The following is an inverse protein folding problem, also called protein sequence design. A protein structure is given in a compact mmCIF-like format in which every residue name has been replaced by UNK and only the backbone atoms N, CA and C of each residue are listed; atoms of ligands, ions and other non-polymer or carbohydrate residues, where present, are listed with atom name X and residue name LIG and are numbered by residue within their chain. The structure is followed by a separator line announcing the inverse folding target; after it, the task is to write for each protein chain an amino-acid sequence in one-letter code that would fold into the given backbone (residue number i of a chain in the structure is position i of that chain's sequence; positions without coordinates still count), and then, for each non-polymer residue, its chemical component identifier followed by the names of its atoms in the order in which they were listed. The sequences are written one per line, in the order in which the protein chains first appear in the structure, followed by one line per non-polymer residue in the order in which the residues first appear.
data_IF_707745329881
#
_entry.id   IF_707745329881
#
_cell.length_a   1.000
_cell.length_b   1.000
_cell.length_c   1.000
_cell.angle_alpha   90.00
_cell.angle_beta   90.00
_cell.angle_gamma   90.00
#
_symmetry.space_group_name_H-M   'P 1'
#
loop_
_entity.id
_entity.type
_entity.pdbx_description
1 polymer ?
#
# COMPACT_ATOMS: atom_id res chain seq x y z
N UNK A 1 -0.54 -17.89 5.32
CA UNK A 1 0.62 -18.82 6.14
C UNK A 1 0.24 -18.46 8.13
N UNK A 2 0.83 -19.42 8.15
CA UNK A 2 0.29 -19.01 9.87
C UNK A 2 1.63 -19.83 10.28
N UNK A 3 1.74 -18.66 11.68
CA UNK A 3 3.36 -18.88 12.09
C UNK A 3 3.26 -18.73 13.67
N UNK A 4 3.65 -19.82 14.57
CA UNK A 4 3.59 -20.20 15.77
C UNK A 4 4.87 -18.96 16.51
N UNK A 5 4.28 -18.22 17.05
CA UNK A 5 5.41 -17.32 18.11
C UNK A 5 5.10 -17.47 19.50
N UNK A 6 6.02 -18.21 20.40
CA UNK A 6 6.21 -17.70 21.67
C UNK A 6 6.55 -16.94 22.44
N UNK A 7 6.14 -16.34 22.96
CA UNK A 7 6.36 -14.79 23.43
C UNK A 7 5.29 -14.92 24.99
N UNK A 8 6.61 -14.70 26.12
CA UNK A 8 5.96 -14.80 27.28
C UNK A 8 4.52 -14.97 27.93
N UNK A 9 4.62 -16.59 28.09
CA UNK A 9 3.36 -16.80 28.82
C UNK A 9 2.49 -17.48 27.97
N UNK A 10 2.46 -17.49 26.73
CA UNK A 10 1.16 -18.26 25.21
C UNK A 10 1.83 -18.00 23.90
N UNK A 11 1.45 -19.25 23.18
CA UNK A 11 1.61 -19.87 22.23
C UNK A 11 0.59 -18.61 21.47
N UNK A 12 1.10 -18.15 20.45
CA UNK A 12 0.05 -17.24 19.18
C UNK A 12 0.10 -17.53 17.88
N UNK A 13 -1.23 -18.10 17.46
CA UNK A 13 -0.81 -17.96 16.24
C UNK A 13 -0.65 -16.80 15.53
N UNK A 14 0.17 -16.57 14.29
CA UNK A 14 0.14 -15.62 13.51
C UNK A 14 0.11 -15.91 12.45
N UNK A 15 -1.62 -15.10 11.69
CA UNK A 15 -2.06 -15.32 10.51
C UNK A 15 -1.35 -14.28 9.35
N UNK A 16 -0.94 -14.34 8.24
CA UNK A 16 -0.10 -13.92 7.43
C UNK A 16 -0.62 -13.78 6.20
N UNK A 17 -1.46 -12.33 5.89
CA UNK A 17 -2.09 -12.08 4.34
C UNK A 17 -0.81 -11.44 3.53
N UNK A 18 -0.55 -12.15 2.56
CA UNK A 18 -0.09 -11.25 1.28
C UNK A 18 -1.08 -10.55 0.93
N UNK A 19 -0.93 -9.13 0.77
CA UNK A 19 -1.99 -8.03 0.28
C UNK A 19 -1.12 -7.92 -0.94
N UNK A 20 -0.61 -8.23 -2.19
CA UNK A 20 0.59 -7.54 -2.96
C UNK A 20 -0.66 -8.63 -4.83
N UNK A 21 -0.17 -7.93 -5.60
CA UNK A 21 -0.47 -8.17 -7.18
C UNK A 21 1.05 -9.28 -7.48
N UNK A 22 0.84 -10.07 -8.33
CA UNK A 22 2.16 -10.57 -8.91
C UNK A 22 2.43 -9.87 -9.70
N UNK A 23 4.01 -9.75 -9.53
CA UNK A 23 4.73 -8.36 -10.88
C UNK A 23 4.45 -8.11 -12.23
N UNK A 24 4.48 -9.57 -12.63
CA UNK A 24 4.09 -9.65 -14.29
C UNK A 24 2.92 -9.72 -14.82
N UNK A 25 2.06 -10.24 -14.02
CA UNK A 25 0.61 -10.04 -14.07
C UNK A 25 -0.64 -9.21 -13.59
N UNK A 26 0.36 -8.12 -12.78
CA UNK A 26 -0.08 -6.62 -12.62
C UNK A 26 -1.30 -6.22 -13.48
N UNK A 27 -2.37 -5.37 -12.61
CA UNK A 27 -2.86 -4.58 -14.01
C UNK A 27 -1.68 -3.57 -13.59
N UNK A 28 -1.75 -2.83 -15.15
CA UNK A 28 -0.87 -1.67 -15.25
C UNK A 28 -1.90 -0.14 -15.49
N UNK A 29 -1.32 1.00 -14.78
CA UNK A 29 -2.38 2.57 -15.28
C UNK A 29 -1.70 2.41 -16.62
N UNK A 30 -2.89 2.78 -17.30
CA UNK A 30 -2.92 3.52 -18.66
C UNK A 30 -1.72 4.37 -18.43
N UNK A 31 -0.88 4.12 -20.18
CA UNK A 31 -0.18 4.85 -20.38
C UNK A 31 1.60 4.40 -19.77
N UNK A 32 1.13 3.52 -18.94
CA UNK A 32 2.73 3.17 -18.19
C UNK A 32 3.57 1.98 -18.72
N UNK A 33 4.23 1.78 -18.48
CA UNK A 33 5.19 0.36 -19.45
C UNK A 33 5.23 -0.69 -18.06
N UNK A 34 4.57 -1.86 -19.11
CA UNK A 34 4.27 -3.03 -18.64
C UNK A 34 5.24 -3.64 -18.07
N UNK A 35 5.66 -4.35 -16.67
CA UNK A 35 7.00 -5.05 -16.36
C UNK A 35 7.22 -6.18 -17.04
N UNK A 36 8.49 -6.31 -17.29
CA UNK A 36 9.11 -7.64 -18.29
C UNK A 36 10.37 -8.43 -17.41
N UNK A 37 10.15 -9.52 -17.67
CA UNK A 37 10.97 -10.39 -17.51
C UNK A 37 11.98 -10.94 -18.67
N UNK A 38 13.01 -11.09 -17.99
CA UNK A 38 14.07 -11.84 -18.95
C UNK A 38 15.05 -12.47 -18.25
N UNK A 39 15.04 -13.78 -18.69
CA UNK A 39 16.11 -14.46 -18.27
C UNK A 39 16.76 -14.12 -18.72
N UNK A 40 18.59 -14.32 -18.30
CA UNK A 40 19.65 -13.96 -18.25
C UNK A 40 20.51 -15.22 -18.32
N UNK A 41 20.31 -15.74 -17.53
CA UNK A 41 20.71 -17.62 -17.59
C UNK A 41 19.63 -18.87 -16.90
N UNK A 42 20.34 -20.12 -17.61
CA UNK A 42 18.84 -21.01 -16.99
C UNK A 42 19.44 -22.18 -17.27
N UNK A 43 19.37 -22.95 -16.18
CA UNK A 43 20.10 -24.35 -15.59
C UNK A 43 19.07 -25.74 -17.18
N UNK A 44 18.00 -25.27 -17.67
CA UNK A 44 17.32 -25.96 -18.54
C UNK A 44 18.32 -25.92 -19.61
N UNK A 45 19.02 -24.66 -19.88
CA UNK A 45 19.28 -24.39 -21.04
C UNK A 45 21.16 -24.84 -20.89
N UNK A 46 21.91 -25.43 -19.53
CA UNK A 46 22.78 -25.96 -19.53
C UNK A 46 23.74 -24.67 -18.49
N UNK A 47 23.14 -23.52 -18.46
CA UNK A 47 23.89 -22.87 -17.89
C UNK A 47 24.34 -22.86 -16.03
N UNK A 48 25.28 -22.48 -15.27
CA UNK A 48 25.52 -23.00 -13.52
C UNK A 48 24.66 -23.01 -12.98
N UNK A 49 23.62 -21.19 -12.83
CA UNK A 49 22.49 -21.22 -12.39
C UNK A 49 21.18 -20.23 -12.99
N UNK A 50 20.49 -20.23 -12.38
CA UNK A 50 19.42 -19.11 -13.44
C UNK A 50 19.49 -17.90 -12.84
N UNK A 51 19.68 -16.80 -14.03
CA UNK A 51 19.47 -16.10 -13.43
C UNK A 51 18.65 -15.06 -14.13
N UNK A 52 17.76 -13.96 -13.52
CA UNK A 52 16.73 -13.51 -13.84
C UNK A 52 16.87 -11.70 -14.24
N UNK A 53 16.85 -10.95 -14.35
CA UNK A 53 16.77 -9.31 -14.83
C UNK A 53 15.29 -9.40 -15.07
N UNK A 54 14.78 -7.79 -14.39
CA UNK A 54 13.47 -7.31 -15.01
C UNK A 54 13.43 -6.26 -15.20
N UNK A 55 12.34 -5.15 -15.69
CA UNK A 55 12.28 -4.01 -15.51
C UNK A 55 11.12 -3.81 -15.52
N UNK A 56 10.70 -2.81 -14.30
CA UNK A 56 9.40 -2.58 -14.34
C UNK A 56 8.88 -0.47 -14.26
N UNK A 57 7.59 -0.03 -14.26
CA UNK A 57 7.68 1.40 -13.52
C UNK A 57 7.46 1.27 -12.07
N UNK A 58 8.17 2.35 -11.31
CA UNK A 58 7.83 2.84 -10.09
C UNK A 58 6.51 2.12 -9.32
N UNK A 59 5.51 2.79 -10.21
CA UNK A 59 4.33 2.16 -9.90
C UNK A 59 3.35 0.99 -10.51
N UNK A 60 3.99 0.14 -10.95
CA UNK A 60 3.45 -1.05 -11.14
C UNK A 60 2.68 -1.94 -10.28
N UNK A 61 2.15 -2.54 -10.56
CA UNK A 61 1.86 -3.81 -9.01
C UNK A 61 1.74 -3.28 -7.47
N UNK A 62 1.53 -3.48 -6.67
CA UNK A 62 1.88 -2.91 -5.64
C UNK A 62 2.98 -2.19 -4.93
N UNK A 63 2.42 -1.00 -4.81
CA UNK A 63 3.44 0.11 -4.72
C UNK A 63 3.43 1.32 -4.08
N UNK A 64 4.47 1.83 -3.67
CA UNK A 64 4.01 3.30 -2.71
C UNK A 64 4.17 4.18 -4.18
N UNK A 65 3.68 5.54 -3.30
CA UNK A 65 3.41 7.11 -3.97
C UNK A 65 4.19 7.47 -3.08
N UNK A 66 5.48 8.18 -2.92
CA UNK A 66 5.75 9.12 -2.22
C UNK A 66 5.68 10.29 -2.50
N UNK A 67 5.58 11.47 -1.57
CA UNK A 67 5.44 12.80 -1.77
C UNK A 67 6.07 13.65 -3.13
N UNK A 68 7.25 13.01 -3.72
CA UNK A 68 8.09 13.51 -4.92
C UNK A 68 6.80 13.22 -5.99
N UNK A 69 6.20 12.12 -6.37
CA UNK A 69 5.43 11.66 -7.51
C UNK A 69 4.56 12.87 -7.59
N UNK A 70 3.73 13.60 -6.81
CA UNK A 70 3.33 15.18 -7.46
C UNK A 70 3.83 16.45 -6.59
N UNK A 71 4.65 16.20 -5.94
CA UNK A 71 5.09 17.70 -5.32
C UNK A 71 6.58 17.65 -5.79
N UNK A 72 6.86 18.84 -6.26
CA UNK A 72 8.45 19.18 -6.83
C UNK A 72 9.82 19.08 -5.83
N UNK A 73 9.16 19.56 -4.44
CA UNK A 73 9.98 19.30 -3.62
C UNK A 73 10.06 18.14 -2.59
N UNK A 74 8.97 17.43 -3.17
CA UNK A 74 8.65 16.33 -1.99
C UNK A 74 9.28 15.22 -1.84
N UNK A 75 9.18 14.52 -0.21
CA UNK A 75 9.97 13.62 -0.07
C UNK A 75 9.99 12.41 -1.12
N UNK A 76 11.28 11.98 -1.43
CA UNK A 76 11.47 10.44 -2.37
C UNK A 76 11.40 9.52 -1.42
N UNK A 77 11.33 8.19 -2.48
CA UNK A 77 10.70 7.14 -1.55
C UNK A 77 11.81 6.63 -0.05
N UNK A 78 13.51 6.87 -0.87
CA UNK A 78 14.01 6.30 0.54
C UNK A 78 14.23 7.58 1.35
N UNK A 79 13.59 8.75 1.35
CA UNK A 79 13.92 9.77 2.58
C UNK A 79 12.48 9.39 3.43
N UNK A 80 11.50 8.81 2.95
CA UNK A 80 10.43 9.00 3.80
C UNK A 80 10.33 7.41 5.02
N UNK A 81 10.71 8.10 6.20
CA UNK A 81 10.36 7.31 7.48
C UNK A 81 9.82 5.86 7.47
N UNK A 82 10.34 4.72 8.02
CA UNK A 82 9.98 3.45 7.48
C UNK A 82 8.97 2.83 8.41
N UNK A 83 8.69 4.15 9.82
CA UNK A 83 7.63 4.05 10.49
C UNK A 83 6.07 4.51 9.47
N UNK A 84 6.55 4.77 8.63
CA UNK A 84 5.30 5.79 7.59
C UNK A 84 4.89 4.07 6.87
N UNK A 85 5.20 3.30 6.66
CA UNK A 85 4.84 1.99 5.95
C UNK A 85 5.01 0.47 6.64
N UNK A 86 5.51 0.88 7.88
CA UNK A 86 5.41 0.17 9.14
C UNK A 86 4.11 0.27 10.20
N UNK A 87 3.35 -0.93 10.31
CA UNK A 87 3.03 -0.03 12.10
C UNK A 87 1.29 -0.73 12.35
N UNK A 88 0.34 -0.30 12.67
CA UNK A 88 -0.90 -0.88 13.20
C UNK A 88 -1.54 0.40 12.00
N UNK A 89 -2.14 -0.71 11.18
CA UNK A 89 -3.06 0.05 9.92
C UNK A 89 -4.75 -0.61 10.58
N UNK A 90 -5.30 -0.12 9.73
CA UNK A 90 -7.05 -0.56 10.19
C UNK A 90 -7.19 -0.66 8.24
N UNK A 91 -8.16 -1.35 8.36
CA UNK A 91 -8.64 -2.16 7.22
C UNK A 91 -10.29 -1.80 7.09
N UNK A 92 -10.62 -0.65 5.94
CA UNK A 92 -11.90 -0.70 6.26
C UNK A 92 -12.73 -0.85 5.18
N UNK A 93 -13.83 -1.52 5.14
CA UNK A 93 -15.04 -1.72 3.76
C UNK A 93 -15.36 -0.50 3.53
N UNK A 94 -15.54 -0.52 2.13
CA UNK A 94 -16.49 0.54 1.26
C UNK A 94 -16.17 0.44 -0.14
N UNK A 95 -17.26 0.36 -0.86
CA UNK A 95 -17.45 0.63 -2.26
C UNK A 95 -18.45 1.63 -2.61
N UNK A 96 -17.63 2.59 -3.88
CA UNK A 96 -18.46 3.63 -4.27
C UNK A 96 -16.91 4.53 -4.05
N UNK A 97 -17.57 6.15 -4.17
CA UNK A 97 -17.14 6.60 -4.18
C UNK A 97 -17.07 7.59 -2.53
N UNK A 98 -16.16 7.27 -1.70
CA UNK A 98 -15.70 7.84 -0.63
C UNK A 98 -15.50 9.31 -0.05
N UNK A 99 -16.84 9.69 0.18
CA UNK A 99 -17.19 11.49 1.13
C UNK A 99 -16.70 11.68 1.87
N UNK A 100 -16.72 12.71 2.22
CA UNK A 100 -15.72 13.47 3.46
C UNK A 100 -16.60 13.17 4.90
N UNK A 101 -18.13 12.45 5.23
CA UNK A 101 -18.56 11.91 6.12
C UNK A 101 -17.88 10.70 5.93
N UNK A 102 -17.99 10.08 5.16
CA UNK A 102 -17.02 8.07 5.29
C UNK A 102 -15.63 8.02 5.54
N UNK A 103 -15.03 9.25 4.84
CA UNK A 103 -13.84 9.48 5.28
C UNK A 103 -13.66 9.67 7.27
N UNK A 104 -14.36 10.66 7.66
CA UNK A 104 -14.37 10.67 8.81
C UNK A 104 -15.07 9.69 9.86
N UNK A 105 -16.03 8.78 9.72
CA UNK A 105 -16.80 7.87 10.06
C UNK A 105 -15.52 6.27 9.50
N UNK A 106 -14.79 6.35 8.79
CA UNK A 106 -13.50 5.43 8.76
C UNK A 106 -12.33 5.65 9.73
N UNK A 107 -12.12 7.13 10.19
CA UNK A 107 -11.30 7.56 10.98
C UNK A 107 -11.47 7.06 12.41
N UNK A 108 -12.99 7.70 12.52
CA UNK A 108 -13.76 7.08 14.08
C UNK A 108 -13.50 5.42 14.77
N UNK A 109 -14.13 5.06 13.41
CA UNK A 109 -14.07 3.42 13.62
C UNK A 109 -12.60 3.05 14.11
N UNK A 110 -11.45 3.53 13.25
CA UNK A 110 -10.25 2.91 13.33
C UNK A 110 -9.57 3.27 14.83
N UNK A 111 -9.94 5.21 15.27
CA UNK A 111 -9.15 5.09 16.43
C UNK A 111 -10.13 4.59 17.49
N UNK A 112 -11.50 4.30 17.87
CA UNK A 112 -11.59 3.45 18.75
C UNK A 112 -11.33 2.20 18.85
N UNK A 113 -10.95 1.12 17.68
CA UNK A 113 -10.39 -0.03 18.00
C UNK A 113 -8.66 -0.07 18.18
N UNK A 114 -7.85 1.23 17.53
CA UNK A 114 -6.43 1.13 17.83
C UNK A 114 -6.33 2.81 17.02
N UNK A 115 -6.22 3.66 18.26
CA UNK A 115 -5.32 5.01 17.56
C UNK A 115 -4.02 4.75 16.69
N UNK A 116 -3.22 3.69 17.18
CA UNK A 116 -2.30 3.91 16.34
C UNK A 116 -2.36 3.45 14.95
N UNK A 117 -3.68 2.64 14.35
CA UNK A 117 -3.99 1.78 13.10
C UNK A 117 -4.73 3.00 12.58
N UNK A 118 -5.07 4.12 13.17
CA UNK A 118 -5.46 5.46 12.39
C UNK A 118 -5.02 5.85 11.56
N UNK A 119 -3.53 5.80 11.84
CA UNK A 119 -2.59 6.56 11.02
C UNK A 119 -2.30 6.13 9.59
N UNK A 120 -2.91 4.68 9.84
CA UNK A 120 -2.74 3.80 8.04
C UNK A 120 -3.94 3.40 7.81
N UNK A 121 -4.49 3.64 7.30
CA UNK A 121 -5.80 3.40 6.31
C UNK A 121 -5.74 2.52 5.25
N UNK A 122 -6.44 1.34 4.81
CA UNK A 122 -6.55 0.45 3.70
C UNK A 122 -7.95 0.57 3.45
N UNK A 123 -8.32 0.65 2.47
CA UNK A 123 -9.70 0.44 1.86
C UNK A 123 -9.93 -0.74 1.08
N UNK A 124 -10.85 -1.76 1.34
CA UNK A 124 -11.33 -2.44 0.57
C UNK A 124 -12.62 -2.27 -0.29
N UNK A 125 -12.31 -2.74 -1.44
CA UNK A 125 -13.35 -2.95 -2.28
C UNK A 125 -13.00 -2.01 -2.85
N UNK A 126 -14.46 -1.63 -4.05
CA UNK A 126 -14.26 -0.76 -5.49
C UNK A 126 -14.30 0.24 -4.95
N UNK A 127 -13.68 1.14 -4.29
CA UNK A 127 -13.28 1.85 -3.89
C UNK A 127 -12.43 3.35 -4.32
N UNK A 128 -13.42 4.73 -4.54
CA UNK A 128 -12.65 5.60 -5.52
C UNK A 128 -12.73 7.08 -4.22
N UNK A 129 -11.69 7.38 -3.73
CA UNK A 129 -11.60 8.45 -2.73
C UNK A 129 -12.10 10.14 -3.29
N UNK A 130 -12.76 10.77 -2.75
CA UNK A 130 -13.02 12.12 -3.24
C UNK A 130 -12.13 12.95 -2.95
N UNK A 131 -11.97 14.11 -3.62
CA UNK A 131 -11.41 15.39 -3.36
C UNK A 131 -11.49 15.87 -1.88
N UNK A 132 -13.00 15.50 -1.24
CA UNK A 132 -13.06 15.99 0.01
C UNK A 132 -12.83 15.23 0.84
N UNK A 133 -12.89 13.70 1.01
CA UNK A 133 -12.82 12.66 1.79
C UNK A 133 -10.89 13.08 1.83
N UNK A 134 -10.22 13.03 0.88
CA UNK A 134 -8.76 13.22 0.69
C UNK A 134 -8.23 14.09 1.56
N UNK A 135 -8.98 15.59 1.68
CA UNK A 135 -8.82 16.79 2.83
C UNK A 135 -9.04 16.23 4.38
N UNK A 136 -9.97 15.82 4.36
CA UNK A 136 -10.29 14.71 5.58
C UNK A 136 -9.39 13.86 6.43
N UNK A 137 -8.60 12.86 5.73
CA UNK A 137 -7.30 12.66 5.39
C UNK A 137 -6.64 13.28 5.76
N UNK A 138 -6.24 14.46 5.28
CA UNK A 138 -4.56 15.32 5.09
C UNK A 138 -4.65 15.88 6.46
N UNK A 139 -5.65 16.12 6.87
CA UNK A 139 -5.90 17.37 8.04
C UNK A 139 -6.11 16.36 8.99
N UNK A 140 -6.47 14.89 9.20
CA UNK A 140 -6.21 13.72 10.08
C UNK A 140 -4.71 13.69 10.84
N UNK A 141 -4.00 14.00 9.35
CA UNK A 141 -2.49 13.64 9.98
C UNK A 141 -2.57 12.01 9.55
N UNK A 142 -2.57 11.11 8.68
CA UNK A 142 -2.32 10.29 8.63
C UNK A 142 -1.34 9.73 7.97
N UNK A 143 -0.68 9.19 8.07
CA UNK A 143 0.79 8.06 6.93
C UNK A 143 0.58 7.76 6.12
N UNK A 144 -0.26 6.69 6.03
CA UNK A 144 -0.42 5.60 5.10
C UNK A 144 -2.17 5.78 4.14
N UNK A 145 -2.48 6.00 3.10
CA UNK A 145 -3.77 5.64 2.66
C UNK A 145 -3.61 4.51 1.58
N UNK A 146 -4.20 3.61 1.93
CA UNK A 146 -4.21 2.47 0.93
C UNK A 146 -5.43 2.15 0.63
N UNK A 147 -5.50 1.44 -1.17
CA UNK A 147 -6.78 0.78 -1.70
C UNK A 147 -6.39 -0.51 -2.92
N UNK A 148 -7.72 -0.86 -3.23
CA UNK A 148 -7.42 -2.28 -4.01
C UNK A 148 -7.05 -1.58 -5.80
N UNK A 149 -7.39 -0.36 -6.16
CA UNK A 149 -6.99 0.21 -7.29
C UNK A 149 -6.02 0.68 -7.51
N UNK A 150 -5.48 0.61 -8.67
CA UNK A 150 -4.24 1.44 -9.37
C UNK A 150 -3.62 2.67 -8.84
N UNK A 151 -4.80 3.55 -8.92
CA UNK A 151 -4.75 5.09 -7.85
C UNK A 151 -5.93 4.55 -6.58
N UNK A 152 -5.67 6.12 -5.98
CA UNK A 152 -6.71 6.31 -4.80
C UNK A 152 -7.60 6.79 -4.85
N UNK A 153 -7.61 8.14 -6.38
CA UNK A 153 -8.55 9.04 -6.59
C UNK A 153 -9.26 8.80 -7.99
N UNK A 154 -9.71 9.01 -8.33
CA UNK A 154 -10.57 8.80 -9.66
C UNK A 154 -9.56 8.37 -10.78
N UNK A 155 -10.04 7.15 -11.38
CA UNK A 155 -8.99 6.74 -12.63
C UNK A 155 -8.96 8.11 -13.98
N UNK A 156 -10.00 8.78 -14.36
CA UNK A 156 -9.56 9.35 -15.01
C UNK A 156 -8.77 10.86 -14.58
N UNK A 157 -8.99 10.82 -13.37
CA UNK A 157 -8.47 12.53 -12.68
C UNK A 157 -8.00 12.45 -11.77
N UNK A 158 -6.99 11.61 -11.43
CA UNK A 158 -6.41 11.78 -10.03
C UNK A 158 -5.67 12.83 -9.31
N UNK A 159 -4.92 13.37 -10.08
CA UNK A 159 -4.24 14.25 -10.06
C UNK A 159 -4.69 15.01 -8.58
N UNK A 160 -5.98 16.04 -8.67
CA UNK A 160 -6.07 16.47 -7.21
C UNK A 160 -6.21 15.54 -5.96
N UNK A 161 -6.62 14.30 -5.88
CA UNK A 161 -6.49 13.96 -4.56
C UNK A 161 -4.73 13.50 -4.05
N UNK A 162 -3.92 12.88 -5.43
CA UNK A 162 -2.58 13.06 -4.96
C UNK A 162 -2.14 14.19 -4.51
N UNK A 163 -2.79 15.28 -5.22
CA UNK A 163 -1.90 16.74 -4.47
C UNK A 163 -2.17 17.02 -3.06
N UNK A 164 -3.20 16.94 -2.68
CA UNK A 164 -3.95 17.13 -1.44
C UNK A 164 -3.32 16.16 -0.04
N UNK A 165 -3.26 14.77 -0.64
CA UNK A 165 -2.61 13.57 -0.04
C UNK A 165 -0.88 13.74 0.32
N UNK A 166 -0.04 13.46 -1.10
CA UNK A 166 1.41 14.14 -0.91
C UNK A 166 1.47 15.03 -0.15
N UNK A 167 0.79 16.31 -0.77
CA UNK A 167 0.91 17.67 -0.22
C UNK A 167 0.95 17.64 1.28
N UNK A 168 0.16 16.90 1.70
CA UNK A 168 -0.01 16.61 3.39
C UNK A 168 0.90 16.12 3.98
N UNK A 169 1.89 15.23 3.30
CA UNK A 169 2.86 14.56 3.62
C UNK A 169 2.33 12.65 3.45
N UNK A 170 1.36 12.44 3.12
CA UNK A 170 0.14 11.06 3.17
C UNK A 170 1.01 10.62 2.36
N UNK A 171 1.44 9.22 2.52
CA UNK A 171 2.30 8.51 1.39
C UNK A 171 0.61 7.55 1.05
N UNK A 172 0.91 6.90 -0.29
CA UNK A 172 -0.46 5.83 -0.85
C UNK A 172 0.13 4.50 -1.22
N UNK A 173 -1.00 3.82 -1.53
CA UNK A 173 -0.08 2.39 -1.09
C UNK A 173 -1.22 1.84 -2.14
N UNK A 174 -0.60 1.70 -3.61
CA UNK A 174 -1.80 1.55 -4.38
C UNK A 174 -1.84 -0.25 -5.02
N UNK A 175 -3.00 -0.46 -5.63
CA UNK A 175 -2.64 -1.74 -6.01
C UNK A 175 -2.58 -3.13 -5.09
N UNK A 176 -3.32 -3.06 -3.77
CA UNK A 176 -2.92 -3.89 -3.10
C UNK A 176 -4.50 -4.63 -3.26
N UNK A 177 -4.13 -6.30 -2.53
CA UNK A 177 -5.43 -7.00 -2.40
C UNK A 177 -6.31 -7.88 -1.21
N UNK A 178 -7.44 -7.19 -0.79
CA UNK A 178 -7.94 -7.22 -0.13
C UNK A 178 -8.84 -8.20 0.30
N UNK A 179 -9.15 -9.11 -0.94
CA UNK A 179 -10.33 -10.22 -1.07
C UNK A 179 -10.44 -11.19 0.59
N UNK A 180 -9.57 -11.40 0.68
CA UNK A 180 -8.82 -12.67 2.04
C UNK A 180 -9.03 -11.97 3.44
N UNK A 181 -9.29 -10.35 3.52
CA UNK A 181 -9.24 -9.69 4.43
C UNK A 181 -10.53 -8.85 5.02
N UNK A 182 -10.60 -9.31 6.14
CA UNK A 182 -11.72 -9.12 7.07
C UNK A 182 -11.55 -7.44 7.56
N UNK A 183 -12.55 -6.53 7.43
CA UNK A 183 -12.64 -5.06 7.92
C UNK A 183 -11.83 -5.87 9.63
N UNK A 184 -10.95 -4.46 10.57
CA UNK A 184 -10.00 -4.58 11.40
C UNK A 184 -8.55 -3.92 11.50
N UNK A 185 -8.49 -4.59 12.53
CA UNK A 185 -6.81 -3.96 12.87
C UNK A 185 -5.80 -4.75 12.64
N UNK A 186 -4.36 -4.38 12.07
CA UNK A 186 -3.71 -5.69 11.40
C UNK A 186 -2.43 -4.86 12.11
N UNK A 187 -1.58 -5.56 11.56
CA UNK A 187 0.41 -5.17 11.85
C UNK A 187 0.54 -4.80 10.02
N UNK A 188 0.56 -3.52 9.68
CA UNK A 188 1.04 -3.93 8.24
C UNK A 188 2.43 -3.64 7.96
N UNK A 189 2.85 -4.79 7.12
CA UNK A 189 4.46 -3.85 6.38
C UNK A 189 4.22 -3.46 5.23
N UNK A 190 4.60 -2.64 4.68
CA UNK A 190 4.28 -2.10 2.84
C UNK A 190 6.35 -1.49 2.76
N UNK A 191 6.92 -1.86 3.47
CA UNK A 191 8.58 -1.22 3.15
C UNK A 191 8.56 -1.34 1.56
N UNK A 192 8.87 -0.47 1.14
CA UNK A 192 9.25 -0.10 -0.19
C UNK A 192 10.38 -0.89 -0.57
N UNK A 193 11.38 -0.92 -1.98
CA UNK A 193 12.85 -1.26 -1.98
C UNK A 193 13.45 0.61 -2.04
N UNK A 194 14.46 -0.16 -1.38
CA UNK A 194 15.48 1.40 -1.09
C UNK A 194 15.83 2.09 -2.33
N UNK A 195 15.15 3.00 -3.33
CA UNK A 195 15.38 3.30 -4.39
C UNK A 195 15.49 5.03 -4.38
N UNK A 196 17.07 5.63 -4.16
CA UNK A 196 17.22 6.49 -3.73
C UNK A 196 16.81 7.25 -5.32
N UNK A 197 16.18 8.67 -4.62
CA UNK A 197 15.65 9.64 -5.25
C UNK A 197 14.22 9.07 -6.11
N UNK A 198 13.86 8.30 -6.33
CA UNK A 198 12.48 7.57 -6.84
C UNK A 198 11.46 8.09 -6.01
N UNK A 199 10.55 8.72 -6.67
CA UNK A 199 8.95 9.36 -6.57
C UNK A 199 7.94 8.18 -5.92
N UNK A 200 8.62 6.74 -5.98
CA UNK A 200 7.43 5.73 -5.57
C UNK A 200 8.37 4.49 -5.75
N UNK A 201 8.01 3.25 -5.80
CA UNK A 201 8.99 1.71 -5.44
C UNK A 201 7.60 0.84 -5.63
N UNK A 202 8.11 -0.35 -6.00
CA UNK A 202 7.10 -1.61 -5.70
C UNK A 202 7.33 -2.39 -4.07
N UNK A 203 6.77 -2.83 -3.75
CA UNK A 203 6.68 -3.43 -2.45
C UNK A 203 5.97 -4.56 -2.05
N UNK A 204 6.33 -5.70 -1.73
CA UNK A 204 5.59 -7.04 -0.88
C UNK A 204 4.79 -6.22 0.18
N UNK A 205 3.39 -5.87 -0.05
CA UNK A 205 2.65 -5.28 1.46
C UNK A 205 2.05 -7.03 2.03
N UNK A 206 2.18 -7.00 3.46
CA UNK A 206 1.82 -8.19 3.64
C UNK A 206 0.87 -7.28 4.91
N UNK A 207 -0.57 -8.34 5.39
CA UNK A 207 -0.18 -7.94 6.77
C UNK A 207 -0.42 -8.65 7.86
N UNK A 208 -0.61 -8.46 9.37
CA UNK A 208 -0.53 -9.85 10.04
C UNK A 208 -1.15 -9.96 11.18
N UNK A 209 -2.18 -10.52 11.62
CA UNK A 209 -3.04 -10.88 12.53
C UNK A 209 -2.83 -11.42 13.99
N UNK A 210 -2.67 -11.53 14.76
CA UNK A 210 -2.84 -12.06 16.06
C UNK A 210 -4.13 -13.18 16.13
N UNK A 211 -3.75 -14.32 16.06
CA UNK A 211 -5.09 -15.28 16.02
C UNK A 211 -5.04 -15.23 17.42
N UNK A 212 -6.10 -15.73 18.58
CA UNK A 212 -6.09 -16.16 20.11
C UNK A 212 -6.30 -17.53 19.75
#
# INVERSE_FOLDING_TARGET
MKMQIGICGGEYEMKIYDISQEVFGCQVYPGDSTPKKRVISSMEKGDLYNLTAFSMCAHNSTHIDAPFHFIKDGKTVDSVSLNTFIGMAYVAEYNGIVSADDATEILEKAKKQNSEAAKRILIKGDAEVSAEAAKVFAESNILLLGNESQTVGPENAPMEVHLILLGAGTVLLEGIRLAEVSEGVYFLNAAPLNLSGADGSPCRAILIAAER
#
